data_IF_758631745452
#
_entry.id   IF_758631745452
#
_cell.length_a   1.000
_cell.length_b   1.000
_cell.length_c   1.000
_cell.angle_alpha   90.00
_cell.angle_beta   90.00
_cell.angle_gamma   90.00
#
_symmetry.space_group_name_H-M   'P 1'
#
loop_
_entity.id
_entity.type
_entity.pdbx_description
1 polymer ?
#
# COMPACT_ATOMS: atom_id res chain seq x y z
N UNK A 1 4.74 16.11 6.37
CA UNK A 1 3.10 15.11 6.33
C UNK A 1 3.09 15.42 5.06
N UNK A 2 1.95 15.16 4.13
CA UNK A 2 1.28 15.37 3.31
C UNK A 2 -0.39 16.25 3.48
N UNK A 3 0.05 18.02 2.70
CA UNK A 3 -1.32 18.44 2.91
C UNK A 3 -2.15 18.45 1.59
N UNK A 4 -3.12 17.24 2.01
CA UNK A 4 -4.17 17.20 1.09
C UNK A 4 -4.06 16.18 0.19
N UNK A 5 -2.98 15.30 0.49
CA UNK A 5 -2.51 13.68 -0.11
C UNK A 5 -1.05 14.55 -1.12
N UNK A 6 -0.88 15.50 -1.21
CA UNK A 6 0.19 15.94 -2.16
C UNK A 6 1.18 16.26 -1.01
N UNK A 7 2.38 16.17 -1.47
CA UNK A 7 3.99 16.48 -0.96
C UNK A 7 4.15 18.47 -0.68
N UNK A 8 4.52 18.52 0.69
CA UNK A 8 4.84 19.82 1.12
C UNK A 8 5.83 20.72 -0.43
N UNK A 9 6.48 19.37 -0.61
CA UNK A 9 7.44 20.07 -1.49
C UNK A 9 7.66 19.01 -2.66
N UNK A 10 7.47 19.42 -3.73
CA UNK A 10 7.44 18.42 -5.10
C UNK A 10 9.29 17.51 -5.34
N UNK A 11 10.22 18.25 -4.85
CA UNK A 11 11.71 17.87 -4.94
C UNK A 11 11.88 16.46 -4.77
N UNK A 12 12.68 15.89 -5.75
CA UNK A 12 13.19 14.36 -5.71
C UNK A 12 13.29 14.18 -4.74
N UNK A 13 14.27 14.34 -4.01
CA UNK A 13 14.66 14.41 -2.61
C UNK A 13 13.64 14.42 -1.22
N UNK A 14 12.33 15.15 -1.52
CA UNK A 14 11.38 15.41 -0.66
C UNK A 14 10.45 13.95 -0.64
N UNK A 15 9.97 13.61 -1.58
CA UNK A 15 9.55 12.26 -2.36
C UNK A 15 9.79 10.76 -1.49
N UNK A 16 11.14 11.17 -2.42
CA UNK A 16 12.09 9.68 -1.95
C UNK A 16 12.40 9.86 0.24
N UNK A 17 12.59 11.20 0.69
CA UNK A 17 12.65 10.87 2.33
C UNK A 17 11.59 10.96 2.99
N UNK A 18 10.40 11.17 2.39
CA UNK A 18 8.91 10.99 2.74
C UNK A 18 8.41 9.54 2.59
N UNK A 19 8.92 8.78 2.13
CA UNK A 19 8.48 7.35 1.35
C UNK A 19 9.62 5.98 2.15
N UNK A 20 10.86 6.95 2.88
CA UNK A 20 11.78 6.26 4.05
C UNK A 20 11.09 6.05 5.02
N UNK A 21 10.33 7.57 5.46
CA UNK A 21 9.95 7.87 6.96
C UNK A 21 9.11 7.38 6.71
N UNK A 22 7.85 6.66 5.98
CA UNK A 22 6.72 5.64 5.72
C UNK A 22 7.14 4.50 6.40
N UNK A 23 8.16 3.81 5.43
CA UNK A 23 8.59 2.54 6.10
C UNK A 23 9.11 2.44 7.27
N UNK A 24 10.06 3.76 7.39
CA UNK A 24 10.59 3.64 9.30
C UNK A 24 10.05 3.97 10.41
N UNK A 25 8.54 4.18 10.00
CA UNK A 25 7.77 4.31 10.94
C UNK A 25 7.01 3.19 11.36
N UNK A 26 6.70 2.32 10.62
CA UNK A 26 5.85 1.36 10.49
C UNK A 26 4.64 1.31 11.11
N UNK A 27 4.07 2.70 11.04
CA UNK A 27 2.77 2.91 11.01
C UNK A 27 1.52 2.78 10.39
N UNK A 28 0.63 1.90 10.13
CA UNK A 28 -0.19 1.29 9.48
C UNK A 28 -1.23 2.01 8.81
N UNK A 29 -1.52 2.94 9.21
CA UNK A 29 -2.34 4.75 8.70
C UNK A 29 -1.30 5.18 7.98
N UNK A 30 -0.05 5.32 8.50
CA UNK A 30 0.98 6.21 6.96
C UNK A 30 1.09 5.39 5.98
N UNK A 31 0.94 3.59 5.95
CA UNK A 31 1.39 3.17 5.06
C UNK A 31 -0.09 3.06 4.20
N UNK A 32 -1.40 3.04 4.85
CA UNK A 32 -2.60 3.13 4.02
C UNK A 32 -2.55 4.56 3.39
N UNK A 33 -2.15 5.84 4.16
CA UNK A 33 -2.51 7.24 3.69
C UNK A 33 -1.40 7.68 2.17
N UNK A 34 -0.23 6.73 2.38
CA UNK A 34 0.55 6.59 1.19
C UNK A 34 0.08 5.51 0.33
N UNK A 35 -0.58 5.00 0.09
CA UNK A 35 -0.86 3.66 -0.99
C UNK A 35 -0.86 4.18 -2.24
N UNK A 36 -2.24 5.20 -2.64
CA UNK A 36 -2.82 5.50 -3.69
C UNK A 36 -1.77 6.51 -3.96
N UNK A 37 -0.66 7.22 -3.77
CA UNK A 37 0.28 7.58 -4.27
C UNK A 37 1.13 6.81 -4.97
N UNK A 38 1.59 5.74 -4.21
CA UNK A 38 3.13 4.92 -4.81
C UNK A 38 2.03 3.81 -5.54
N UNK A 39 0.58 3.86 -6.27
CA UNK A 39 0.61 3.05 -7.27
C UNK A 39 0.70 3.65 -8.88
N UNK A 40 -0.42 3.10 -9.45
CA UNK A 40 0.21 3.68 -10.76
C UNK A 40 0.26 5.17 -11.27
N UNK A 41 0.26 6.58 -10.53
CA UNK A 41 0.63 7.64 -10.12
C UNK A 41 2.04 7.65 -10.15
N UNK A 42 2.96 6.85 -9.36
CA UNK A 42 4.20 7.06 -9.25
C UNK A 42 5.09 6.52 -10.55
N UNK A 43 4.10 5.58 -11.67
CA UNK A 43 5.04 5.36 -12.68
C UNK A 43 6.06 6.12 -13.55
N UNK A 44 6.67 5.89 -13.59
CA UNK A 44 8.17 6.75 -14.63
C UNK A 44 8.48 7.63 -13.54
N UNK A 45 8.26 7.89 -11.70
CA UNK A 45 8.86 8.96 -11.09
C UNK A 45 10.27 8.10 -10.89
N UNK A 46 11.54 8.62 -11.41
CA UNK A 46 12.75 8.74 -11.24
C UNK A 46 13.14 8.69 -9.82
N UNK A 47 12.03 9.58 -9.14
CA UNK A 47 12.70 9.88 -7.91
C UNK A 47 12.24 8.76 -6.16
N UNK A 48 11.22 8.17 -7.15
CA UNK A 48 10.70 6.37 -6.51
C UNK A 48 11.78 5.14 -6.82
N UNK A 49 12.75 4.98 -7.91
CA UNK A 49 13.57 4.05 -8.47
C UNK A 49 13.74 2.95 -6.67
N UNK A 50 13.71 2.24 -6.91
CA UNK A 50 13.81 1.19 -5.79
C UNK A 50 12.73 1.17 -4.65
N UNK A 51 12.26 1.87 -4.42
CA UNK A 51 10.86 1.71 -4.01
C UNK A 51 10.01 0.79 -4.27
N UNK A 52 8.75 0.18 -3.80
CA UNK A 52 7.47 -0.70 -4.14
C UNK A 52 6.55 0.36 -4.04
N UNK A 53 6.70 0.60 -5.84
CA UNK A 53 6.06 1.62 -6.23
C UNK A 53 5.72 2.06 -7.59
N UNK A 54 4.48 2.49 -8.52
CA UNK A 54 4.52 2.27 -9.77
C UNK A 54 3.54 1.62 -10.81
N UNK A 55 2.73 1.16 -10.15
CA UNK A 55 2.09 -0.24 -10.70
C UNK A 55 0.93 0.02 -9.56
N UNK A 56 -0.14 -0.73 -10.08
CA UNK A 56 -1.42 -0.97 -9.44
C UNK A 56 -0.97 -2.50 -8.09
N UNK A 57 -0.39 -2.94 -8.30
CA UNK A 57 0.07 -4.16 -7.09
C UNK A 57 1.08 -3.64 -6.19
N UNK A 58 1.82 -2.16 -6.26
CA UNK A 58 2.64 -1.45 -5.02
C UNK A 58 1.58 -0.73 -4.37
N UNK A 59 0.72 -0.24 -4.30
CA UNK A 59 -0.69 0.48 -3.99
C UNK A 59 -1.08 -0.74 -3.58
N UNK A 60 -1.86 -2.33 -3.94
CA UNK A 60 -2.26 -2.84 -3.02
C UNK A 60 -1.57 -3.85 -1.68
N UNK A 61 -0.20 -3.97 -2.23
CA UNK A 61 0.62 -4.30 -2.03
C UNK A 61 0.94 -3.71 -0.15
N UNK A 62 0.78 -2.18 -0.34
CA UNK A 62 1.06 -1.54 0.72
C UNK A 62 -0.72 -1.38 1.65
N UNK A 63 -1.55 -1.38 1.18
CA UNK A 63 -2.58 -1.60 1.46
C UNK A 63 -3.03 -3.16 2.23
N UNK A 64 -2.42 -4.09 2.08
CA UNK A 64 -2.20 -5.39 2.89
C UNK A 64 -1.17 -5.13 3.83
N UNK A 65 0.27 -4.21 3.07
CA UNK A 65 1.05 -4.22 4.56
C UNK A 65 0.49 -3.42 5.80
N UNK A 66 -0.34 -2.72 5.69
CA UNK A 66 -0.76 -2.16 6.68
C UNK A 66 -1.56 -2.55 7.47
N UNK A 67 -2.24 -3.90 6.80
CA UNK A 67 -3.20 -5.31 7.64
C UNK A 67 -2.39 -5.60 8.36
N UNK A 68 -0.95 -6.10 7.85
CA UNK A 68 0.12 -7.28 8.70
C UNK A 68 0.93 -6.31 9.75
N UNK A 69 0.78 -4.83 9.62
CA UNK A 69 1.18 -4.44 10.54
C UNK A 69 0.05 -3.76 11.95
N UNK A 70 -1.03 -4.14 11.24
CA UNK A 70 -1.99 -3.95 12.84
C UNK A 70 -3.03 -3.18 12.57
N UNK A 71 -3.21 -2.51 11.10
CA UNK A 71 -4.66 -1.43 10.69
C UNK A 71 -5.70 -2.32 10.96
N UNK A 72 -6.85 -1.89 11.31
CA UNK A 72 -8.09 -2.75 11.29
C UNK A 72 -8.52 -2.84 9.41
N UNK A 73 -8.29 -4.11 9.26
CA UNK A 73 -8.91 -4.94 7.90
C UNK A 73 -10.41 -6.11 7.77
N UNK A 74 -10.71 -5.99 8.90
CA UNK A 74 -12.04 -6.62 8.91
C UNK A 74 -13.00 -6.29 7.92
N UNK A 75 -13.84 -7.02 7.89
CA UNK A 75 -14.70 -6.58 6.77
C UNK A 75 -16.07 -5.50 7.28
N UNK A 76 -16.06 -4.93 8.28
CA UNK A 76 -16.72 -3.82 8.55
C UNK A 76 -15.89 -2.78 8.81
N UNK A 77 -14.01 -2.64 8.60
CA UNK A 77 -13.24 -1.55 8.04
C UNK A 77 -13.85 -0.25 7.57
N UNK A 78 -12.98 0.45 7.95
CA UNK A 78 -13.09 1.45 6.81
C UNK A 78 -12.27 1.52 5.53
N UNK A 79 -10.96 0.41 5.24
CA UNK A 79 -10.32 0.22 4.53
C UNK A 79 -11.58 -0.47 3.59
N UNK A 80 -12.31 -2.11 3.87
CA UNK A 80 -13.09 -2.63 3.42
C UNK A 80 -14.01 -1.65 2.35
N UNK A 81 -14.36 -1.01 3.19
CA UNK A 81 -15.71 -0.04 2.52
C UNK A 81 -14.87 1.39 1.60
N UNK A 82 -13.82 2.08 1.60
CA UNK A 82 -13.11 2.80 1.03
C UNK A 82 -12.75 2.21 -0.03
N UNK A 83 -12.32 1.09 0.02
CA UNK A 83 -11.46 -0.13 -1.23
C UNK A 83 -12.74 -0.04 -2.27
N UNK A 84 -14.10 -0.80 -1.99
CA UNK A 84 -15.39 -1.09 -2.71
C UNK A 84 -15.57 0.52 -2.89
N UNK A 85 -15.79 1.54 -2.47
CA UNK A 85 -16.32 2.80 -3.06
C UNK A 85 -15.00 3.12 -4.14
N UNK A 86 -14.08 3.47 -3.79
CA UNK A 86 -12.98 3.81 -4.93
C UNK A 86 -12.37 2.73 -6.02
N UNK A 87 -12.38 1.76 -5.35
CA UNK A 87 -11.99 0.73 -6.97
C UNK A 87 -13.27 0.13 -7.37
N UNK A 88 -14.30 -0.06 -7.29
CA UNK A 88 -15.64 -0.36 -7.60
C UNK A 88 -16.07 -2.35 -7.83
N UNK A 89 -14.98 -2.62 -6.39
CA UNK A 89 -14.88 -4.16 -6.44
C UNK A 89 -15.27 -4.14 -4.97
N UNK A 90 -16.26 -4.84 -4.63
CA UNK A 90 -16.63 -4.74 -3.23
C UNK A 90 -16.69 -6.42 -2.90
N UNK A 91 -16.75 -6.78 -1.74
CA UNK A 91 -16.56 -8.12 -1.36
C UNK A 91 -18.12 -8.92 -1.28
N UNK A 92 -18.39 -10.01 -1.57
CA UNK A 92 -19.75 -10.42 -1.88
C UNK A 92 -20.23 -11.08 -0.50
N UNK A 93 -18.87 -11.69 0.54
CA UNK A 93 -18.95 -12.00 1.61
C UNK A 93 -18.46 -11.22 2.90
N UNK A 94 -19.56 -11.17 3.37
CA UNK A 94 -20.06 -9.82 4.59
C UNK A 94 -18.60 -10.14 5.91
N UNK A 95 -18.58 -11.19 6.17
CA UNK A 95 -17.29 -12.00 6.83
C UNK A 95 -15.58 -11.72 6.30
N UNK A 96 -15.44 -11.40 5.11
CA UNK A 96 -14.28 -11.64 4.49
C UNK A 96 -13.33 -10.19 5.05
N UNK A 97 -12.62 -10.12 5.55
CA UNK A 97 -11.32 -9.28 5.36
C UNK A 97 -10.65 -8.81 4.66
N UNK A 98 -10.25 -7.39 4.18
CA UNK A 98 -10.03 -7.12 3.26
C UNK A 98 -8.84 -8.17 2.75
N UNK A 99 -7.72 -8.81 3.14
CA UNK A 99 -6.75 -9.35 2.36
C UNK A 99 -6.99 -10.52 1.52
N UNK A 100 -8.30 -11.23 2.34
CA UNK A 100 -8.51 -12.48 1.61
C UNK A 100 -9.90 -12.08 0.71
N UNK A 101 -10.56 -11.28 0.53
CA UNK A 101 -11.32 -10.15 -0.37
C UNK A 101 -10.63 -9.87 -1.61
N UNK A 102 -9.12 -8.93 -1.21
CA UNK A 102 -8.36 -8.86 -2.47
C UNK A 102 -7.64 -9.75 -3.28
N UNK A 103 -7.32 -10.84 -1.91
CA UNK A 103 -6.77 -12.35 -3.58
C UNK A 103 -7.71 -12.88 -4.01
N UNK A 104 -8.62 -12.83 -3.87
CA UNK A 104 -10.21 -13.80 -4.32
C UNK A 104 -10.51 -12.84 -5.87
N UNK A 105 -10.97 -11.48 -5.46
CA UNK A 105 -11.49 -10.53 -6.07
C UNK A 105 -10.26 -9.74 -6.90
N UNK A 106 -9.54 -9.18 -6.71
CA UNK A 106 -8.58 -8.12 -7.57
C UNK A 106 -7.67 -8.59 -7.77
N UNK A 107 -6.81 -9.80 -7.25
CA UNK A 107 -5.57 -9.92 -7.71
C UNK A 107 -5.30 -11.24 -8.36
N UNK A 108 -5.06 -11.26 -10.02
CA UNK A 108 -5.34 -12.14 -11.01
C UNK A 108 -4.17 -13.19 -10.45
N UNK A 109 -4.83 -14.60 -10.72
CA UNK A 109 -3.23 -15.72 -10.39
C UNK A 109 -2.18 -15.32 -10.28
N UNK A 110 -2.14 -14.72 -11.20
CA UNK A 110 -0.43 -14.16 -11.79
C UNK A 110 0.56 -13.22 -11.02
N UNK A 111 -0.80 -12.49 -10.52
CA UNK A 111 -0.18 -11.37 -10.04
C UNK A 111 -0.26 -11.60 -8.11
N UNK A 112 -0.89 -13.25 -8.02
CA UNK A 112 -0.31 -13.17 -6.18
C UNK A 112 0.76 -13.24 -5.46
N UNK A 113 1.53 -14.12 -6.03
CA UNK A 113 3.15 -13.81 -6.00
C UNK A 113 3.49 -12.60 -5.79
N UNK A 114 3.07 -11.77 -6.68
CA UNK A 114 4.09 -10.37 -6.69
C UNK A 114 3.83 -9.32 -5.59
N UNK A 115 2.48 -9.61 -5.39
CA UNK A 115 1.97 -8.80 -4.44
C UNK A 115 2.25 -9.17 -2.56
N UNK A 116 2.41 -10.37 -2.58
CA UNK A 116 2.67 -11.10 -1.48
C UNK A 116 4.57 -10.89 -1.45
N UNK A 117 5.30 -10.93 -2.45
CA UNK A 117 6.84 -10.55 -2.27
C UNK A 117 6.75 -9.18 -2.39
N UNK A 118 5.93 -8.03 -2.96
CA UNK A 118 5.96 -6.70 -2.44
C UNK A 118 5.29 -6.51 -0.83
N UNK A 119 4.53 -7.34 -0.50
CA UNK A 119 4.31 -7.07 1.10
C UNK A 119 5.43 -7.52 1.91
N UNK A 120 6.10 -8.44 1.61
CA UNK A 120 7.12 -9.11 2.39
C UNK A 120 8.44 -7.92 2.59
N UNK A 121 8.64 -7.97 1.52
CA UNK A 121 9.46 -6.47 0.60
C UNK A 121 9.38 -4.99 1.88
N UNK A 122 7.89 -4.99 2.22
CA UNK A 122 7.11 -3.49 2.58
C UNK A 122 7.29 -3.99 4.35
N UNK A 123 7.31 -4.94 4.78
CA UNK A 123 7.20 -5.38 6.35
C UNK A 123 7.97 -6.31 6.98
N UNK A 124 9.12 -6.58 5.73
CA UNK A 124 10.65 -6.49 6.53
C UNK A 124 11.24 -5.83 7.26
N UNK A 125 11.92 -5.96 8.19
CA UNK A 125 12.95 -4.81 8.94
C UNK A 125 14.02 -4.55 8.19
N UNK A 126 14.46 -2.77 7.82
CA UNK A 126 15.14 -2.33 7.34
C UNK A 126 16.72 -2.89 8.50
N UNK A 127 16.25 -2.91 9.79
CA UNK A 127 17.45 -3.47 10.48
C UNK A 127 18.58 -4.84 10.45
N UNK A 128 17.57 -5.69 9.44
CA UNK A 128 18.05 -7.03 9.62
C UNK A 128 18.86 -7.67 8.33
N UNK A 129 19.43 -6.50 7.89
CA UNK A 129 20.37 -6.52 6.67
C UNK A 129 21.93 -6.14 7.03
N UNK A 130 22.25 -5.78 8.83
CA UNK A 130 23.28 -5.63 9.16
C UNK A 130 24.80 -6.41 8.79
#
# INVERSE_FOLDING_TARGET
MLALGEPLHVSPGYKRALVQRVLASRDPEAYLALAPAMGARASGDDSLQGCVAGDQFAELARQVAACRLGLDCSADSTLVTSYCANAGICSRDSAQDFVSFVFDAAVPRQGADKVDELVDTLVSDPGAQS
#
